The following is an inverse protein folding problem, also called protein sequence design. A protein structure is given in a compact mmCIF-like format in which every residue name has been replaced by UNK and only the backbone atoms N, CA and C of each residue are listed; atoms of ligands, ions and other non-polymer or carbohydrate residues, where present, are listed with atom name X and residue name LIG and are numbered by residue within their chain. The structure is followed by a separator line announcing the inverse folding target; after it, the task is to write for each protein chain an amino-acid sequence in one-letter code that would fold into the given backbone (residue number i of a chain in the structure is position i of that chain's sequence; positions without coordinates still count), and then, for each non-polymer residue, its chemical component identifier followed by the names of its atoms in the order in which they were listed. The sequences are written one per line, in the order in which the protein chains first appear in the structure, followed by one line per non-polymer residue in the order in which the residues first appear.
data_IF_089787941497
#
_entry.id   IF_089787941497
#
_cell.length_a   1.000
_cell.length_b   1.000
_cell.length_c   1.000
_cell.angle_alpha   90.00
_cell.angle_beta   90.00
_cell.angle_gamma   90.00
#
_symmetry.space_group_name_H-M   'P 1'
#
loop_
_entity.id
_entity.type
_entity.pdbx_description
1 polymer ?
#
# COMPACT_ATOMS: atom_id res chain seq x y z
N UNK A 1 19.36 0.68 -1.04
CA UNK A 1 18.32 -0.25 -0.81
C UNK A 1 17.14 -0.29 -1.71
N UNK A 2 16.97 -1.15 -2.82
CA UNK A 2 15.86 -0.63 -3.93
C UNK A 2 14.35 -0.69 -3.36
N UNK A 3 13.72 -0.07 -3.32
CA UNK A 3 12.84 0.05 -3.24
C UNK A 3 10.91 0.18 -3.66
N UNK A 4 10.34 -1.26 -3.74
CA UNK A 4 9.28 -0.48 -4.57
C UNK A 4 7.72 0.54 -3.78
N UNK A 5 7.68 1.09 -4.29
CA UNK A 5 5.88 1.44 -3.34
C UNK A 5 4.61 1.04 -4.59
N UNK A 6 4.42 -0.30 -4.24
CA UNK A 6 3.08 -0.97 -5.10
C UNK A 6 1.79 -0.45 -4.74
N UNK A 7 1.18 0.33 -5.97
CA UNK A 7 0.32 0.63 -5.36
C UNK A 7 -1.24 0.63 -6.09
N UNK A 8 -2.18 0.23 -5.76
CA UNK A 8 -3.67 0.67 -6.15
C UNK A 8 -4.10 1.59 -5.95
N UNK A 9 -4.59 2.40 -6.82
CA UNK A 9 -5.16 3.90 -6.99
C UNK A 9 -6.36 4.03 -7.87
N UNK A 10 -8.01 4.29 -7.04
CA UNK A 10 -8.83 4.71 -8.32
C UNK A 10 -9.28 5.70 -8.53
N UNK A 11 -8.79 7.04 -7.32
CA UNK A 11 -9.37 8.35 -7.62
C UNK A 11 -7.87 9.30 -7.75
N UNK A 12 -6.62 8.40 -8.08
CA UNK A 12 -5.70 9.61 -7.60
C UNK A 12 -4.98 9.56 -6.40
N UNK A 13 -5.55 9.59 -5.32
CA UNK A 13 -5.24 9.98 -3.76
C UNK A 13 -4.18 9.18 -3.11
N UNK A 14 -4.24 8.09 -3.48
CA UNK A 14 -3.19 6.78 -2.95
C UNK A 14 -1.80 7.25 -3.76
N UNK A 15 -2.38 7.28 -5.38
CA UNK A 15 -0.80 7.36 -6.07
C UNK A 15 -0.23 8.54 -5.77
N UNK A 16 -1.18 10.11 -5.37
CA UNK A 16 -0.25 10.94 -4.96
C UNK A 16 0.64 11.20 -3.97
N UNK A 17 -0.02 10.27 -2.66
CA UNK A 17 0.98 10.15 -1.46
C UNK A 17 2.12 9.66 -1.94
N UNK A 18 1.67 8.23 -2.76
CA UNK A 18 3.16 7.26 -3.17
C UNK A 18 3.90 7.79 -4.01
N UNK A 19 3.79 8.78 -4.55
CA UNK A 19 4.81 9.96 -5.30
C UNK A 19 5.24 11.03 -4.69
N UNK A 20 5.04 11.47 -3.76
CA UNK A 20 5.65 12.08 -2.64
C UNK A 20 6.67 11.32 -1.65
N UNK A 21 6.30 9.86 -1.49
CA UNK A 21 6.86 9.29 -1.11
C UNK A 21 8.24 8.34 -1.86
N UNK A 22 7.91 8.79 -2.65
CA UNK A 22 8.97 8.22 -4.01
C UNK A 22 10.18 9.65 -4.12
N UNK A 23 9.97 10.87 -4.04
CA UNK A 23 10.42 11.93 -4.02
C UNK A 23 11.78 12.16 -2.74
N UNK A 24 10.43 11.93 -1.69
CA UNK A 24 11.06 11.83 -0.66
C UNK A 24 12.36 10.82 -0.12
N UNK A 25 12.08 9.82 -0.46
CA UNK A 25 13.37 8.55 -0.50
C UNK A 25 14.33 8.73 -1.19
N UNK A 26 13.93 9.54 -2.80
CA UNK A 26 14.99 9.20 -3.45
C UNK A 26 16.08 10.52 -2.64
N UNK A 27 15.42 11.84 -2.45
CA UNK A 27 16.07 13.25 -2.32
C UNK A 27 17.16 12.42 -0.90
N UNK A 28 16.44 10.77 -0.12
CA UNK A 28 17.74 10.29 0.93
C UNK A 28 18.87 9.45 0.15
N UNK A 29 19.09 9.73 -1.04
CA UNK A 29 19.63 8.53 -1.98
C UNK A 29 19.13 7.32 -1.78
N UNK A 30 17.79 6.72 -1.46
CA UNK A 30 17.10 5.42 -2.26
C UNK A 30 17.02 5.26 -3.16
N UNK A 31 17.29 4.12 -4.04
CA UNK A 31 16.25 3.86 -5.20
C UNK A 31 14.84 3.23 -5.10
N UNK A 32 14.09 4.11 -5.82
CA UNK A 32 12.57 3.66 -5.43
C UNK A 32 11.91 3.98 -6.89
N UNK A 33 11.02 2.57 -7.02
CA UNK A 33 10.33 2.52 -8.23
C UNK A 33 8.48 2.36 -7.94
N UNK A 34 7.45 3.44 -8.43
CA UNK A 34 6.23 3.25 -8.67
C UNK A 34 6.05 1.84 -9.06
N UNK A 35 5.25 0.94 -8.53
CA UNK A 35 4.85 -0.38 -9.34
C UNK A 35 2.99 -0.56 -9.07
N UNK A 36 2.13 0.12 -9.89
CA UNK A 36 1.28 0.16 -10.06
C UNK A 36 0.27 -1.31 -10.14
N UNK A 37 -0.35 -1.33 -9.73
CA UNK A 37 -1.41 -2.53 -9.92
C UNK A 37 -2.53 -2.15 -10.55
N UNK A 38 -3.03 -2.69 -11.69
CA UNK A 38 -3.68 -2.57 -12.43
C UNK A 38 -4.91 -3.72 -12.83
N UNK A 39 -6.06 -3.91 -12.64
CA UNK A 39 -6.95 -5.02 -12.31
C UNK A 39 -7.22 -4.63 -14.04
N UNK A 40 -8.20 -5.53 -14.67
CA UNK A 40 -8.77 -5.80 -15.93
C UNK A 40 -9.90 -5.31 -15.77
N UNK A 41 -10.47 -4.07 -16.18
CA UNK A 41 -12.07 -3.93 -15.22
C UNK A 41 -12.02 -3.47 -14.40
N UNK A 42 -13.35 -3.13 -13.84
CA UNK A 42 -13.79 -2.14 -12.23
C UNK A 42 -13.88 -3.56 -11.89
N UNK A 43 -13.01 -3.05 -10.09
CA UNK A 43 -13.56 -3.45 -8.88
C UNK A 43 -14.15 -2.79 -8.16
N UNK A 44 -14.87 -3.82 -7.12
CA UNK A 44 -15.68 -3.66 -5.98
C UNK A 44 -15.54 -4.24 -4.92
N UNK A 45 -16.13 -3.89 -3.70
CA UNK A 45 -16.59 -4.79 -2.55
C UNK A 45 -17.05 -6.06 -2.78
N UNK A 46 -16.77 -7.12 -2.08
CA UNK A 46 -17.22 -8.36 -2.69
C UNK A 46 -17.11 -9.02 -3.85
N UNK A 47 -16.32 -8.10 -4.42
CA UNK A 47 -16.07 -8.96 -6.00
C UNK A 47 -15.01 -10.30 -5.92
N UNK A 48 -15.61 -11.73 -6.44
CA UNK A 48 -15.05 -12.92 -6.53
C UNK A 48 -13.57 -13.03 -7.17
N UNK A 49 -13.29 -12.21 -8.00
CA UNK A 49 -12.31 -12.69 -8.35
C UNK A 49 -11.78 -11.38 -9.17
N UNK A 50 -10.37 -11.12 -9.06
CA UNK A 50 -9.77 -10.28 -9.67
C UNK A 50 -8.58 -10.58 -10.96
N UNK A 51 -8.74 -10.33 -11.88
CA UNK A 51 -7.68 -10.40 -13.42
C UNK A 51 -6.82 -9.25 -13.16
N UNK A 52 -5.73 -9.25 -13.34
CA UNK A 52 -4.63 -8.24 -13.72
C UNK A 52 -4.04 -8.59 -15.13
N UNK A 53 -4.23 -6.73 -15.29
CA UNK A 53 -3.67 -6.06 -16.42
C UNK A 53 -1.94 -5.84 -16.18
N UNK A 54 -2.18 -5.79 -14.75
CA UNK A 54 -0.53 -5.30 -14.75
C UNK A 54 -0.71 -6.00 -12.47
N UNK A 55 0.00 -7.01 -12.51
CA UNK A 55 0.54 -7.46 -11.32
C UNK A 55 2.06 -7.19 -11.31
N UNK A 56 2.77 -6.23 -10.69
CA UNK A 56 4.10 -6.05 -10.38
C UNK A 56 4.68 -7.44 -9.49
N UNK A 57 6.14 -7.57 -10.25
CA UNK A 57 6.73 -8.96 -9.40
C UNK A 57 8.29 -7.96 -8.94
N UNK A 58 8.11 -8.84 -7.46
CA UNK A 58 8.49 -7.68 -6.57
C UNK A 58 10.03 -8.60 -6.31
N UNK A 59 10.54 -9.28 -7.28
CA UNK A 59 11.48 -10.17 -7.09
C UNK A 59 13.17 -9.11 -6.65
N UNK A 60 13.65 -8.40 -7.26
CA UNK A 60 14.47 -7.05 -7.62
C UNK A 60 14.21 -6.18 -6.28
N UNK A 61 13.40 -6.15 -5.17
CA UNK A 61 13.10 -5.37 -4.05
C UNK A 61 13.53 -6.07 -2.89
N UNK A 62 14.03 -4.70 -2.49
CA UNK A 62 14.40 -4.97 -1.04
C UNK A 62 13.40 -4.87 0.20
N UNK A 63 12.61 -3.13 0.26
CA UNK A 63 11.70 -3.04 0.64
C UNK A 63 10.48 -2.87 -0.39
N UNK A 64 9.56 -2.53 0.42
CA UNK A 64 7.88 -2.53 -0.37
C UNK A 64 7.46 -1.99 0.52
N UNK A 65 6.65 -1.29 0.06
CA UNK A 65 4.99 -0.57 0.55
C UNK A 65 4.01 -0.43 -0.17
N UNK A 66 2.91 -1.49 0.50
CA UNK A 66 1.96 -1.50 -0.15
C UNK A 66 1.21 -0.40 0.06
N UNK A 67 0.50 0.55 -1.35
CA UNK A 67 -0.31 1.60 -1.14
C UNK A 67 -1.79 1.30 -1.31
N UNK A 68 -2.81 1.66 -0.86
CA UNK A 68 -3.73 1.19 -1.43
C UNK A 68 -4.75 2.07 -0.65
N UNK A 69 -6.24 2.66 -1.25
CA UNK A 69 -7.53 2.76 -0.99
C UNK A 69 -7.90 2.11 0.36
N UNK A 70 -8.78 2.41 1.31
CA UNK A 70 -10.07 1.77 1.90
C UNK A 70 -11.17 1.62 1.29
N UNK A 71 -11.97 0.49 1.22
CA UNK A 71 -13.33 0.53 0.37
C UNK A 71 -14.21 -0.71 1.08
N UNK A 72 -15.53 0.80 1.12
CA UNK A 72 -16.62 -0.28 1.99
C UNK A 72 -15.77 -0.86 3.66
N UNK A 73 -14.95 0.11 4.10
CA UNK A 73 -14.47 -0.36 5.21
C UNK A 73 -13.80 -1.39 5.52
N UNK A 74 -12.82 -1.69 4.40
CA UNK A 74 -12.27 -3.10 4.09
C UNK A 74 -11.08 -2.95 3.15
N UNK A 75 -10.26 -3.09 2.97
CA UNK A 75 -9.18 -3.41 1.98
C UNK A 75 -9.61 -3.36 0.49
N UNK A 76 -9.47 -2.57 -0.25
CA UNK A 76 -9.77 -2.45 -1.43
C UNK A 76 -9.53 -3.87 -2.25
N UNK A 77 -10.46 -4.62 -2.66
CA UNK A 77 -10.14 -5.94 -3.57
C UNK A 77 -9.06 -5.82 -4.44
N UNK A 78 -9.09 -5.52 -5.19
CA UNK A 78 -7.68 -5.02 -5.96
C UNK A 78 -6.56 -5.50 -5.32
N UNK A 79 -6.15 -4.52 -4.40
CA UNK A 79 -4.66 -4.93 -3.32
C UNK A 79 -4.72 -6.58 -2.63
N UNK A 80 -6.13 -6.55 -2.12
CA UNK A 80 -6.48 -8.15 -1.95
C UNK A 80 -6.14 -8.90 -2.62
N UNK A 81 -6.90 -9.51 -3.84
CA UNK A 81 -6.56 -10.39 -4.75
C UNK A 81 -4.84 -10.25 -5.24
N UNK A 82 -4.26 -8.97 -5.53
CA UNK A 82 -2.54 -8.85 -5.99
C UNK A 82 -2.13 -9.51 -4.62
N UNK A 83 -2.06 -9.11 -3.43
CA UNK A 83 -1.71 -9.87 -2.25
C UNK A 83 -1.74 -11.60 -2.70
N UNK A 84 -3.07 -12.11 -2.98
CA UNK A 84 -3.00 -13.47 -2.36
C UNK A 84 -2.30 -14.40 -3.75
N UNK A 85 -2.45 -13.70 -4.58
CA UNK A 85 -1.93 -14.26 -6.15
C UNK A 85 -0.31 -14.50 -6.00
N UNK A 86 0.31 -13.51 -5.44
CA UNK A 86 2.34 -13.92 -5.19
C UNK A 86 2.07 -15.45 -4.01
N UNK A 87 3.60 -15.37 -5.06
CA UNK A 87 4.05 -16.98 -4.57
C UNK A 87 3.87 -16.97 -3.04
N UNK A 88 3.96 -18.38 -2.69
CA UNK A 88 4.48 -18.29 -1.52
C UNK A 88 5.73 -17.65 -1.24
N UNK A 89 6.12 -17.62 0.17
CA UNK A 89 7.48 -16.76 -0.17
C UNK A 89 8.22 -15.50 -0.94
N UNK A 90 6.91 -15.17 -0.97
CA UNK A 90 7.84 -13.66 -2.36
C UNK A 90 8.00 -12.83 -1.15
N UNK A 91 8.10 -12.30 -0.35
CA UNK A 91 7.76 -11.52 0.54
C UNK A 91 8.75 -12.22 1.87
N UNK A 92 9.71 -12.60 1.28
CA UNK A 92 10.77 -13.63 2.53
C UNK A 92 12.03 -12.87 2.14
N UNK A 93 12.19 -12.35 3.70
CA UNK A 93 13.79 -11.40 3.45
C UNK A 93 13.70 -9.85 3.31
N UNK A 94 12.68 -9.56 2.75
CA UNK A 94 11.50 -8.40 2.21
C UNK A 94 11.34 -7.27 3.68
N UNK A 95 11.86 -5.93 3.99
CA UNK A 95 10.94 -5.23 4.95
C UNK A 95 9.66 -4.31 4.31
N UNK A 96 8.54 -4.95 4.64
CA UNK A 96 7.35 -3.95 4.35
C UNK A 96 6.85 -3.22 5.37
N UNK A 97 5.92 -2.37 4.60
CA UNK A 97 4.89 -1.49 5.38
C UNK A 97 4.17 -1.43 4.44
N UNK A 98 2.63 -0.81 5.12
CA UNK A 98 1.34 0.11 4.40
C UNK A 98 1.22 0.94 4.39
N UNK A 99 0.60 1.82 3.67
CA UNK A 99 0.25 3.03 3.02
C UNK A 99 -1.16 3.20 3.19
N UNK A 100 -2.30 3.80 3.95
CA UNK A 100 -3.51 3.75 3.30
C UNK A 100 -4.24 4.68 3.44
N UNK A 101 -5.46 5.07 2.45
CA UNK A 101 -5.91 6.28 2.35
C UNK A 101 -7.75 6.00 2.68
N UNK A 102 -8.35 6.84 2.87
CA UNK A 102 -9.66 6.90 3.50
C UNK A 102 -10.26 8.05 3.73
N UNK A 103 -11.66 8.50 3.08
CA UNK A 103 -12.14 9.24 2.99
C UNK A 103 -12.87 9.74 4.03
N UNK A 104 -12.93 8.63 5.22
CA UNK A 104 -14.14 9.42 6.77
C UNK A 104 -12.84 8.88 8.22
N UNK A 105 -13.24 9.89 8.45
CA UNK A 105 -12.47 9.94 10.04
C UNK A 105 -12.97 8.75 10.76
N UNK A 106 -12.41 8.03 11.80
CA UNK A 106 -12.94 7.39 12.95
C UNK A 106 -12.60 6.28 13.05
N UNK A 107 -12.35 5.51 13.93
CA UNK A 107 -11.74 4.03 14.34
C UNK A 107 -12.72 3.21 13.27
N UNK A 108 -13.72 3.14 13.00
CA UNK A 108 -15.13 2.44 12.27
C UNK A 108 -15.00 2.62 11.16
N UNK A 109 -14.47 3.20 10.74
CA UNK A 109 -14.33 3.01 9.19
C UNK A 109 -13.27 2.09 8.05
N UNK A 110 -12.60 1.45 8.88
CA UNK A 110 -12.03 0.18 7.90
C UNK A 110 -10.83 0.68 8.10
N UNK A 111 -9.77 1.54 8.34
CA UNK A 111 -8.64 1.53 8.21
C UNK A 111 -7.84 0.61 9.30
N UNK A 112 -8.09 0.50 10.03
CA UNK A 112 -7.74 -0.52 11.10
C UNK A 112 -7.60 -2.73 10.49
N UNK A 113 -9.22 -2.33 10.34
CA UNK A 113 -9.22 -3.39 9.52
C UNK A 113 -8.56 -3.78 8.35
N UNK A 114 -8.55 -2.60 7.31
CA UNK A 114 -7.68 -3.21 5.97
C UNK A 114 -6.35 -2.92 6.07
N UNK A 115 -5.59 -2.43 7.28
CA UNK A 115 -4.61 -2.70 7.64
C UNK A 115 -4.03 -4.30 8.17
N UNK A 116 -4.74 -4.60 9.20
CA UNK A 116 -4.95 -6.16 9.67
C UNK A 116 -5.03 -6.87 8.24
N UNK A 117 -5.91 -6.96 7.42
CA UNK A 117 -5.96 -7.54 6.12
C UNK A 117 -4.69 -7.97 5.63
N UNK A 118 -3.90 -6.46 5.09
CA UNK A 118 -3.09 -6.53 4.70
C UNK A 118 -1.62 -7.48 5.17
N UNK A 119 -1.49 -7.02 6.13
CA UNK A 119 -0.44 -7.76 7.85
C UNK A 119 -0.51 -9.12 7.52
N UNK A 120 -2.00 -9.69 7.75
CA UNK A 120 -2.48 -10.87 7.17
C UNK A 120 -1.87 -11.98 5.98
N UNK A 121 -1.88 -10.93 4.94
CA UNK A 121 -1.67 -11.33 3.69
C UNK A 121 0.10 -10.99 3.45
N UNK A 122 0.40 -10.20 3.63
CA UNK A 122 2.07 -10.30 3.82
C UNK A 122 2.90 -11.40 4.81
N UNK A 123 1.97 -12.08 5.81
CA UNK A 123 2.87 -12.75 6.59
C UNK A 123 2.54 -13.94 5.83
N UNK A 124 1.74 -14.73 5.39
CA UNK A 124 0.99 -15.55 4.36
C UNK A 124 2.24 -15.60 3.13
N UNK A 125 3.01 -14.43 2.65
CA UNK A 125 4.16 -14.67 1.16
C UNK A 125 5.17 -14.57 2.64
N UNK A 126 5.45 -14.66 3.45
CA UNK A 126 6.87 -14.77 4.36
C UNK A 126 7.19 -13.12 4.89
N UNK A 127 6.47 -12.16 5.12
CA UNK A 127 7.16 -11.04 6.00
C UNK A 127 6.05 -10.70 7.12
N UNK A 128 6.40 -9.46 8.11
CA UNK A 128 5.49 -9.19 8.25
C UNK A 128 5.95 -7.77 8.66
N UNK A 129 4.54 -7.04 8.57
CA UNK A 129 4.75 -5.10 8.05
C UNK A 129 5.04 -4.55 9.27
N UNK A 130 6.77 -3.91 8.87
CA UNK A 130 7.31 -3.21 9.86
C UNK A 130 6.63 -1.86 10.52
N UNK A 131 5.59 -1.32 9.63
CA UNK A 131 5.06 0.11 10.02
C UNK A 131 3.64 0.01 9.57
N UNK A 132 2.76 0.99 9.81
CA UNK A 132 1.60 1.17 9.11
C UNK A 132 1.46 2.38 9.25
N UNK A 133 0.63 3.29 7.83
CA UNK A 133 0.14 4.78 7.85
C UNK A 133 -0.81 4.50 7.42
N UNK A 134 -1.78 5.19 7.76
CA UNK A 134 -3.21 5.70 7.83
C UNK A 134 -3.64 6.93 7.33
N UNK A 135 -3.99 7.70 6.27
CA UNK A 135 -3.98 8.93 6.02
C UNK A 135 -6.16 9.45 5.80
N UNK A 136 -6.41 10.06 6.50
CA UNK A 136 -7.81 10.66 6.44
C UNK A 136 -7.84 11.98 5.54
N UNK A 137 -8.23 11.49 3.97
CA UNK A 137 -8.79 12.35 3.09
C UNK A 137 -8.72 13.63 3.53
N UNK A 138 -10.38 13.14 3.88
CA UNK A 138 -11.27 14.25 4.35
C UNK A 138 -10.67 15.18 5.69
N UNK A 139 -10.14 16.22 6.09
CA UNK A 139 -10.15 16.62 7.09
C UNK A 139 -8.99 18.45 6.88
N UNK A 140 -8.73 19.09 7.57
CA UNK A 140 -7.79 20.01 7.62
C UNK A 140 -6.48 19.63 8.23
N UNK A 141 -6.30 18.21 8.44
CA UNK A 141 -5.18 17.76 8.82
C UNK A 141 -4.03 16.85 7.88
N UNK A 142 -4.79 16.87 6.57
CA UNK A 142 -4.30 16.24 5.74
C UNK A 142 -2.51 15.91 5.37
N UNK A 143 -2.50 17.45 5.42
CA UNK A 143 -1.31 17.47 4.85
C UNK A 143 -0.16 17.35 5.85
N UNK A 144 -0.43 17.85 7.35
CA UNK A 144 0.30 17.14 8.22
C UNK A 144 0.30 16.10 8.23
N UNK A 145 -0.72 14.84 8.03
CA UNK A 145 -0.82 13.68 8.16
C UNK A 145 0.23 13.03 6.93
N UNK A 146 0.18 13.30 5.86
CA UNK A 146 0.98 13.18 4.98
C UNK A 146 2.46 13.31 5.12
N UNK A 147 2.84 14.19 5.81
CA UNK A 147 4.17 15.10 6.07
C UNK A 147 4.82 14.17 7.16
N UNK A 148 3.57 13.47 8.17
CA UNK A 148 4.08 12.74 9.24
C UNK A 148 4.50 11.10 8.78
N UNK A 149 3.69 10.72 8.04
CA UNK A 149 3.67 9.63 7.24
C UNK A 149 4.92 9.66 6.25
N UNK A 150 5.08 10.05 5.67
CA UNK A 150 6.24 9.92 4.95
C UNK A 150 7.67 10.14 5.57
N UNK A 151 7.24 11.08 6.87
CA UNK A 151 8.63 10.96 7.07
C UNK A 151 9.13 9.08 8.25
N UNK A 152 8.12 9.03 8.78
CA UNK A 152 7.95 7.25 9.63
C UNK A 152 7.89 6.63 8.56
N UNK A 153 7.67 6.71 7.35
CA UNK A 153 7.97 5.45 6.22
C UNK A 153 9.54 5.56 5.96
N UNK A 154 9.92 7.52 5.47
CA UNK A 154 11.08 7.23 5.35
C UNK A 154 12.21 6.55 6.34
N UNK A 155 12.27 6.93 7.32
CA UNK A 155 12.80 6.24 8.72
C UNK A 155 13.70 4.55 8.65
N UNK A 156 12.19 3.94 8.19
CA UNK A 156 12.35 2.58 8.00
C UNK A 156 13.16 2.00 6.65
N UNK A 157 13.28 2.60 5.63
CA UNK A 157 14.03 2.54 4.38
C UNK A 157 15.33 3.06 4.36
#
# INVERSE_FOLDING_TARGET
MKTAVVVYSQTGNTKSVAEKLKAKLEAEGHEVEIEEILPRGETHPGIKNVEFERAPRLKEYEGIVFASPVQAFSLASAMRFYLLQLEDGALERKKTACLLTKQLPGKWTGGTRAARQIDSLVRSKGSQLSHREIIVWSGKKREEKIREALENLGRLF
#
